data_IF_565552925251
#
_entry.id   IF_565552925251
#
_cell.length_a   1.000
_cell.length_b   1.000
_cell.length_c   1.000
_cell.angle_alpha   90.00
_cell.angle_beta   90.00
_cell.angle_gamma   90.00
#
_symmetry.space_group_name_H-M   'P 1'
#
loop_
_entity.id
_entity.type
_entity.pdbx_description
1 polymer ?
#
# COMPACT_ATOMS: atom_id res chain seq x y z
N UNK A 1 15.52 18.95 -4.76
CA UNK A 1 15.10 17.74 -6.05
C UNK A 1 16.37 18.59 -7.19
N UNK A 2 17.77 17.68 -7.42
CA UNK A 2 18.81 18.12 -8.22
C UNK A 2 17.77 18.05 -9.60
N UNK A 3 17.76 19.37 -10.03
CA UNK A 3 17.84 19.39 -11.55
C UNK A 3 19.03 19.49 -12.76
N UNK A 4 18.68 17.93 -13.51
CA UNK A 4 19.49 18.39 -14.63
C UNK A 4 19.10 19.40 -15.31
N UNK A 5 19.94 20.53 -15.15
CA UNK A 5 19.31 21.56 -16.36
C UNK A 5 20.24 21.96 -17.64
N UNK A 6 19.64 20.77 -18.20
CA UNK A 6 20.06 20.39 -19.85
C UNK A 6 18.47 19.72 -20.59
N UNK A 7 19.01 20.62 -21.48
CA UNK A 7 17.56 19.97 -22.63
C UNK A 7 17.88 18.67 -23.18
N UNK A 8 16.66 17.69 -22.73
CA UNK A 8 16.66 16.00 -22.66
C UNK A 8 17.47 15.31 -24.02
N UNK A 9 17.87 16.39 -25.15
CA UNK A 9 18.75 15.93 -26.23
C UNK A 9 20.49 16.13 -25.81
N UNK A 10 20.73 16.70 -24.74
CA UNK A 10 21.79 17.04 -24.33
C UNK A 10 22.41 15.94 -22.81
N UNK A 11 21.33 15.28 -22.52
CA UNK A 11 21.59 14.52 -21.35
C UNK A 11 22.55 13.10 -21.40
N UNK A 12 23.87 12.96 -21.07
CA UNK A 12 24.34 12.13 -20.96
C UNK A 12 24.28 11.17 -19.82
N UNK A 13 24.93 10.05 -19.92
CA UNK A 13 24.70 8.66 -18.89
C UNK A 13 25.32 9.38 -18.03
N UNK A 14 26.33 10.18 -17.69
CA UNK A 14 26.84 10.48 -16.06
C UNK A 14 26.26 11.65 -15.90
N UNK A 15 25.24 12.14 -16.34
CA UNK A 15 24.41 13.66 -15.89
C UNK A 15 23.34 12.36 -14.97
N UNK A 16 22.71 10.90 -15.63
CA UNK A 16 21.97 10.39 -14.64
C UNK A 16 22.86 9.62 -13.39
N UNK A 17 23.82 9.34 -13.40
CA UNK A 17 24.24 9.09 -12.36
C UNK A 17 24.65 9.87 -11.73
N UNK A 18 25.23 11.11 -12.18
CA UNK A 18 25.26 12.34 -11.12
C UNK A 18 24.04 12.49 -10.32
N UNK A 19 22.83 12.39 -10.96
CA UNK A 19 21.30 13.10 -10.08
C UNK A 19 21.25 11.89 -9.13
N UNK A 20 21.41 10.62 -9.58
CA UNK A 20 21.06 9.23 -8.97
C UNK A 20 22.22 9.33 -7.47
N UNK A 21 23.37 9.53 -7.62
CA UNK A 21 24.35 9.41 -6.37
C UNK A 21 23.86 10.99 -5.35
N UNK A 22 23.45 12.00 -6.21
CA UNK A 22 23.24 12.88 -5.79
C UNK A 22 21.81 13.11 -5.14
N UNK A 23 20.74 12.46 -5.59
CA UNK A 23 19.57 12.21 -4.46
C UNK A 23 19.68 11.17 -3.52
N UNK A 24 20.78 10.56 -3.30
CA UNK A 24 21.09 9.20 -2.65
C UNK A 24 21.56 10.12 -1.46
N UNK A 25 22.69 10.70 -1.61
CA UNK A 25 23.31 11.72 -0.98
C UNK A 25 22.64 12.84 -0.02
N UNK A 26 21.72 13.76 -0.88
CA UNK A 26 20.75 14.31 -0.32
C UNK A 26 19.47 13.94 0.61
N UNK A 27 19.10 12.65 0.19
CA UNK A 27 17.76 12.02 0.28
C UNK A 27 17.75 11.13 1.43
N UNK A 28 19.03 10.46 1.80
CA UNK A 28 19.25 9.35 2.32
C UNK A 28 18.64 8.30 2.03
N UNK A 29 18.22 8.10 0.69
CA UNK A 29 17.32 7.49 -0.09
C UNK A 29 18.00 5.73 0.06
N UNK A 30 16.90 4.70 0.15
CA UNK A 30 17.39 3.37 0.23
C UNK A 30 17.05 2.95 -1.13
N UNK A 31 18.42 2.04 -1.14
CA UNK A 31 18.55 1.50 -2.62
C UNK A 31 17.43 0.51 -3.44
N UNK A 32 16.29 0.41 -2.51
CA UNK A 32 14.94 0.29 -3.44
C UNK A 32 13.98 1.05 -4.31
N UNK A 33 14.35 2.69 -3.44
CA UNK A 33 14.13 3.77 -4.17
C UNK A 33 14.62 4.30 -4.92
N UNK A 34 15.92 4.24 -5.17
CA UNK A 34 17.43 4.61 -6.19
C UNK A 34 16.76 3.63 -7.16
N UNK A 35 16.58 2.04 -7.36
CA UNK A 35 16.37 1.60 -8.08
C UNK A 35 14.66 1.92 -8.96
N UNK A 36 14.05 2.42 -7.98
CA UNK A 36 12.83 2.84 -8.51
C UNK A 36 12.98 4.11 -9.71
N UNK A 37 13.64 4.87 -9.22
CA UNK A 37 14.15 6.30 -9.83
C UNK A 37 14.74 5.81 -10.86
N UNK A 38 15.78 5.24 -10.89
CA UNK A 38 16.40 4.53 -12.43
C UNK A 38 15.39 3.72 -12.95
N UNK A 39 14.43 2.95 -12.72
CA UNK A 39 13.77 2.72 -13.97
C UNK A 39 12.61 3.86 -14.53
N UNK A 40 12.08 4.45 -13.89
CA UNK A 40 11.58 5.72 -14.22
C UNK A 40 12.43 6.69 -15.30
N UNK A 41 13.38 6.70 -14.56
CA UNK A 41 14.39 7.55 -16.01
C UNK A 41 14.88 6.18 -17.38
N UNK A 42 14.81 5.33 -16.98
CA UNK A 42 15.02 4.39 -18.07
C UNK A 42 13.91 4.22 -19.33
N UNK A 43 12.56 4.46 -18.41
CA UNK A 43 11.62 3.99 -19.04
C UNK A 43 11.29 5.54 -19.97
N UNK A 44 11.55 6.77 -19.09
CA UNK A 44 11.67 7.62 -19.87
C UNK A 44 12.58 8.23 -21.04
N UNK A 45 13.76 7.84 -20.82
CA UNK A 45 14.12 7.50 -22.09
C UNK A 45 14.29 6.53 -23.02
N UNK A 46 13.51 5.94 -22.83
CA UNK A 46 13.38 4.15 -23.74
C UNK A 46 12.22 5.00 -24.77
N UNK A 47 11.15 5.40 -23.93
CA UNK A 47 9.88 5.97 -24.51
C UNK A 47 10.63 7.47 -25.60
N UNK A 48 11.55 8.18 -25.06
CA UNK A 48 12.27 9.40 -26.00
C UNK A 48 12.43 9.15 -27.04
N UNK A 49 13.29 7.76 -27.35
CA UNK A 49 13.79 6.62 -28.23
C UNK A 49 12.88 6.21 -29.66
N UNK A 50 12.21 5.47 -28.59
CA UNK A 50 11.02 5.11 -29.82
C UNK A 50 10.07 6.07 -30.28
N UNK A 51 9.89 7.63 -30.02
CA UNK A 51 9.26 8.24 -30.52
C UNK A 51 10.38 9.48 -31.69
N UNK A 52 11.57 9.01 -31.42
CA UNK A 52 12.56 9.55 -31.97
C UNK A 52 13.01 11.31 -31.85
N UNK A 53 12.66 11.51 -30.30
CA UNK A 53 12.87 12.67 -29.96
C UNK A 53 14.53 12.55 -30.09
N UNK A 54 15.14 11.55 -29.23
CA UNK A 54 16.57 11.28 -29.22
C UNK A 54 17.01 10.44 -30.17
N UNK A 55 18.66 10.10 -30.63
CA UNK A 55 19.02 9.21 -31.57
C UNK A 55 18.86 7.92 -30.58
N UNK A 56 19.42 8.01 -28.98
CA UNK A 56 19.97 6.85 -27.86
C UNK A 56 19.68 7.13 -26.89
N UNK A 57 19.16 6.25 -25.91
CA UNK A 57 19.26 6.59 -24.43
C UNK A 57 20.17 6.71 -23.91
N UNK A 58 20.50 7.89 -23.47
CA UNK A 58 21.61 7.64 -22.19
C UNK A 58 21.63 6.67 -21.42
N UNK A 59 20.30 6.25 -20.69
CA UNK A 59 20.04 5.31 -19.47
C UNK A 59 20.23 3.84 -19.83
N UNK A 60 20.76 3.64 -21.41
CA UNK A 60 20.95 2.15 -21.47
C UNK A 60 22.12 1.77 -20.88
N UNK A 61 23.12 2.39 -20.53
CA UNK A 61 24.23 1.90 -19.80
C UNK A 61 24.19 2.18 -18.21
N UNK A 62 23.25 2.81 -17.45
CA UNK A 62 22.47 2.66 -16.26
C UNK A 62 22.10 0.94 -15.61
N UNK A 63 23.06 0.33 -14.98
CA UNK A 63 22.22 -1.20 -14.60
C UNK A 63 21.42 -1.01 -13.24
N UNK A 64 20.70 -2.02 -13.18
CA UNK A 64 20.27 -2.09 -12.10
C UNK A 64 20.86 -1.81 -10.51
N UNK A 65 20.36 -1.48 -9.68
CA UNK A 65 21.00 -1.41 -8.09
C UNK A 65 20.09 -2.56 -7.77
N UNK A 66 21.88 -3.10 -7.34
CA UNK A 66 21.28 -4.73 -6.39
C UNK A 66 20.73 -4.33 -5.42
N UNK A 67 19.28 -4.95 -5.20
CA UNK A 67 18.58 -4.72 -3.42
C UNK A 67 19.01 -5.87 -3.31
N UNK A 68 19.96 -5.71 -1.62
CA UNK A 68 19.04 -7.31 -1.10
C UNK A 68 18.02 -7.63 -1.09
N UNK A 69 17.78 -8.98 -0.68
CA UNK A 69 16.43 -9.72 -0.09
C UNK A 69 16.14 -9.37 1.21
N UNK A 70 15.18 -8.45 1.79
CA UNK A 70 15.07 -8.42 3.19
C UNK A 70 14.09 -9.30 3.49
N UNK A 71 13.97 -10.30 4.17
CA UNK A 71 13.16 -10.97 5.06
C UNK A 71 11.87 -10.31 5.54
N UNK A 72 10.85 -9.42 5.25
CA UNK A 72 10.11 -8.74 6.07
C UNK A 72 9.97 -9.97 7.11
N UNK A 73 10.16 -9.19 8.49
CA UNK A 73 9.22 -10.33 9.61
C UNK A 73 7.90 -10.26 9.65
N UNK A 74 7.30 -10.94 10.12
CA UNK A 74 5.70 -11.52 10.32
C UNK A 74 5.04 -12.01 11.40
N UNK A 75 4.09 -10.79 11.81
CA UNK A 75 3.44 -11.34 13.21
C UNK A 75 3.50 -12.97 13.01
N UNK A 76 3.84 -13.29 14.74
CA UNK A 76 3.61 -14.80 15.07
C UNK A 76 1.57 -14.42 15.04
N UNK A 77 1.24 -15.91 15.41
CA UNK A 77 0.22 -16.13 15.80
C UNK A 77 -0.50 -15.33 17.40
N UNK A 78 0.85 -15.27 18.72
CA UNK A 78 0.67 -15.02 19.40
C UNK A 78 0.75 -13.60 19.44
N UNK A 79 1.14 -12.57 18.76
CA UNK A 79 1.80 -11.11 18.69
C UNK A 79 0.34 -10.94 18.08
N UNK A 80 -0.32 -11.57 16.86
CA UNK A 80 -1.73 -11.08 16.68
C UNK A 80 -2.71 -11.08 17.78
N UNK A 81 -2.68 -12.05 19.05
CA UNK A 81 -3.70 -12.60 19.95
C UNK A 81 -3.19 -10.81 20.90
N UNK A 82 -2.01 -10.84 20.98
CA UNK A 82 -1.43 -9.34 22.04
C UNK A 82 -2.07 -7.72 21.22
N UNK A 83 -2.22 -7.95 19.78
CA UNK A 83 -2.57 -6.78 19.34
C UNK A 83 -4.33 -6.90 19.25
N UNK A 84 -5.10 -8.02 19.04
CA UNK A 84 -6.40 -7.83 19.60
C UNK A 84 -6.47 -7.71 21.16
N UNK A 85 -5.74 -8.26 21.96
CA UNK A 85 -5.92 -7.99 23.32
C UNK A 85 -5.57 -6.41 24.08
N UNK A 86 -4.97 -5.50 22.92
CA UNK A 86 -4.76 -4.01 23.08
C UNK A 86 -5.68 -3.38 22.72
N UNK A 87 -6.79 -3.78 21.88
CA UNK A 87 -7.74 -3.76 21.39
C UNK A 87 -8.99 -2.98 22.40
N UNK A 88 -9.42 -1.35 22.16
CA UNK A 88 -10.10 -0.60 23.08
C UNK A 88 -11.65 -0.86 22.59
N UNK A 89 -11.76 -1.36 21.53
CA UNK A 89 -12.90 -0.93 20.73
C UNK A 89 -13.26 -2.07 19.53
N UNK A 90 -14.54 -2.39 19.32
CA UNK A 90 -15.07 -3.45 18.60
C UNK A 90 -14.48 -3.02 16.99
N UNK A 91 -14.60 -1.84 16.90
CA UNK A 91 -13.84 -1.47 14.93
C UNK A 91 -12.26 -1.86 15.30
N UNK A 92 -11.52 -1.55 15.71
CA UNK A 92 -9.67 -1.93 15.58
C UNK A 92 -9.53 -3.05 15.53
N UNK A 93 -10.28 -4.32 16.74
CA UNK A 93 -10.47 -5.64 16.62
C UNK A 93 -11.28 -6.34 15.53
N UNK A 94 -12.28 -5.68 14.79
CA UNK A 94 -12.63 -6.11 13.39
C UNK A 94 -11.58 -5.61 12.46
N UNK A 95 -11.07 -5.05 12.80
CA UNK A 95 -10.14 -4.24 11.46
C UNK A 95 -8.79 -5.38 10.87
N UNK A 96 -8.11 -5.67 12.63
CA UNK A 96 -7.19 -6.50 12.52
C UNK A 96 -7.60 -7.74 12.44
N UNK A 97 -8.82 -8.63 12.74
CA UNK A 97 -9.26 -9.89 12.12
C UNK A 97 -9.64 -10.05 10.88
N UNK A 98 -10.27 -8.81 10.02
CA UNK A 98 -10.45 -8.93 8.65
C UNK A 98 -9.37 -8.73 7.86
N UNK A 99 -8.25 -8.59 8.43
CA UNK A 99 -6.94 -8.04 7.53
C UNK A 99 -6.33 -9.41 7.72
N UNK A 100 -5.92 -10.08 9.00
CA UNK A 100 -5.24 -11.25 9.71
C UNK A 100 -5.76 -12.46 8.99
N UNK A 101 -6.71 -12.24 8.60
CA UNK A 101 -8.14 -13.60 8.42
C UNK A 101 -8.28 -14.02 6.53
N UNK A 102 -8.14 -12.57 6.06
CA UNK A 102 -8.27 -12.70 4.74
C UNK A 102 -6.96 -11.99 3.89
N UNK A 103 -6.16 -11.52 4.67
CA UNK A 103 -4.77 -10.92 3.61
C UNK A 103 -5.23 -10.01 2.35
N UNK A 104 -6.42 -9.44 2.79
CA UNK A 104 -6.25 -8.67 1.76
C UNK A 104 -5.77 -7.12 1.86
N UNK A 105 -5.47 -6.35 1.31
CA UNK A 105 -4.27 -5.53 1.02
C UNK A 105 -5.34 -4.02 1.71
N UNK A 106 -4.79 -3.33 2.80
CA UNK A 106 -5.64 -1.48 3.44
C UNK A 106 -5.95 -0.95 2.11
N UNK A 107 -5.27 -1.04 1.40
CA UNK A 107 -6.61 -0.48 0.07
C UNK A 107 -7.50 -0.71 -0.38
N UNK A 108 -7.55 -2.05 -0.16
CA UNK A 108 -9.08 -2.85 -0.52
C UNK A 108 -9.97 -3.15 0.26
N UNK A 109 -9.64 -3.42 1.74
CA UNK A 109 -10.19 -3.08 3.31
C UNK A 109 -10.95 -1.42 3.24
N UNK A 110 -10.44 -0.65 3.06
CA UNK A 110 -11.03 1.18 3.34
C UNK A 110 -11.98 1.09 2.28
N UNK A 111 -11.88 0.14 1.09
CA UNK A 111 -12.95 0.73 0.04
C UNK A 111 -14.18 -0.47 0.35
N UNK A 112 -14.02 -1.28 0.90
CA UNK A 112 -15.05 -2.15 1.33
C UNK A 112 -16.21 -1.41 2.12
N UNK A 113 -17.37 -1.90 1.58
CA UNK A 113 -18.94 -1.27 2.37
C UNK A 113 -19.30 -2.64 3.01
N UNK A 114 -20.39 -2.60 3.79
CA UNK A 114 -21.08 -3.36 4.67
C UNK A 114 -21.59 -4.65 3.57
N UNK A 115 -22.27 -4.30 2.45
CA UNK A 115 -23.33 -4.55 1.72
C UNK A 115 -22.43 -5.32 1.06
N UNK A 116 -21.07 -5.53 0.50
CA UNK A 116 -19.94 -6.12 0.09
C UNK A 116 -19.64 -7.54 0.85
N UNK A 117 -20.15 -7.79 1.73
CA UNK A 117 -19.94 -8.73 2.85
C UNK A 117 -21.43 -9.72 3.24
N UNK A 118 -20.93 -10.88 3.14
CA UNK A 118 -21.62 -11.96 3.28
C UNK A 118 -21.48 -12.92 4.25
N UNK A 119 -22.14 -12.56 5.27
CA UNK A 119 -22.16 -13.14 6.91
C UNK A 119 -21.89 -14.95 6.52
N UNK A 120 -23.17 -14.99 5.77
CA UNK A 120 -24.02 -16.56 5.49
C UNK A 120 -22.23 -17.10 5.69
N UNK A 121 -22.29 -17.00 4.22
CA UNK A 121 -20.87 -17.54 3.36
C UNK A 121 -19.74 -17.23 3.56
N UNK A 122 -19.50 -16.13 4.81
CA UNK A 122 -18.31 -15.71 5.44
C UNK A 122 -17.09 -15.15 4.39
N UNK A 123 -18.03 -14.25 3.36
CA UNK A 123 -16.83 -13.83 2.34
C UNK A 123 -16.83 -12.45 2.41
N UNK A 124 -16.30 -11.78 1.57
CA UNK A 124 -16.46 -10.27 0.55
C UNK A 124 -15.32 -10.37 -0.16
N UNK A 125 -16.35 -9.55 -1.20
CA UNK A 125 -15.66 -9.53 -2.37
C UNK A 125 -15.50 -7.88 -2.44
N UNK A 126 -13.68 -8.24 -3.17
CA UNK A 126 -12.60 -6.75 -3.21
C UNK A 126 -11.93 -6.92 -4.21
N UNK A 127 -12.16 -5.71 -4.80
CA UNK A 127 -12.04 -4.73 -5.57
C UNK A 127 -10.37 -5.10 -5.96
N UNK A 128 -9.58 -5.92 -7.31
CA UNK A 128 -8.34 -5.83 -7.21
C UNK A 128 -7.42 -4.96 -8.01
N UNK A 129 -6.13 -4.89 -8.38
CA UNK A 129 -5.46 -3.97 -9.41
C UNK A 129 -5.87 -4.63 -10.89
N UNK A 130 -6.18 -3.71 -11.32
CA UNK A 130 -7.21 -3.47 -13.01
C UNK A 130 -8.82 -4.13 -12.85
N UNK A 131 -8.89 -3.47 -11.67
CA UNK A 131 -10.64 -3.36 -11.48
C UNK A 131 -11.17 -5.19 -11.65
N UNK A 132 -10.41 -6.14 -11.42
CA UNK A 132 -11.06 -7.50 -11.03
C UNK A 132 -11.34 -7.64 -9.98
N UNK A 133 -12.52 -8.39 -9.94
CA UNK A 133 -12.94 -8.38 -8.51
C UNK A 133 -12.57 -10.16 -7.93
N UNK A 134 -12.25 -10.22 -6.58
CA UNK A 134 -12.26 -11.50 -6.23
C UNK A 134 -12.93 -12.03 -4.98
N UNK A 135 -13.52 -12.58 -4.70
CA UNK A 135 -13.99 -13.43 -3.39
C UNK A 135 -12.85 -13.45 -2.48
N UNK A 136 -12.92 -13.34 -0.93
CA UNK A 136 -12.32 -13.30 0.03
C UNK A 136 -12.53 -14.07 1.47
N UNK A 137 -12.29 -14.93 1.75
CA UNK A 137 -13.13 -16.23 2.84
C UNK A 137 -11.87 -14.92 4.27
N UNK A 138 -13.49 -15.44 4.86
CA UNK A 138 -12.74 -14.90 7.12
C UNK A 138 -13.13 -16.09 7.57
N UNK A 139 -12.26 -16.31 8.95
CA UNK A 139 -13.58 -17.43 9.83
C UNK A 139 -14.37 -16.99 10.56
N UNK A 140 -14.69 -17.63 11.59
CA UNK A 140 -15.69 -17.54 12.25
C UNK A 140 -15.59 -16.42 13.32
N UNK A 141 -14.39 -15.97 13.62
CA UNK A 141 -14.17 -15.40 15.08
C UNK A 141 -14.00 -13.62 14.03
N UNK A 142 -13.85 -13.73 13.10
CA UNK A 142 -13.68 -12.74 12.65
C UNK A 142 -15.13 -12.67 11.92
N UNK A 143 -16.01 -13.03 11.34
CA UNK A 143 -17.60 -12.95 11.23
C UNK A 143 -18.31 -12.61 12.66
N UNK A 144 -17.87 -12.93 14.49
CA UNK A 144 -17.77 -12.33 15.39
C UNK A 144 -17.90 -10.99 15.27
N UNK A 145 -16.42 -10.37 15.38
CA UNK A 145 -16.32 -9.31 15.82
C UNK A 145 -16.67 -8.51 14.67
N UNK A 146 -16.58 -8.62 13.25
CA UNK A 146 -17.17 -7.78 12.34
C UNK A 146 -18.72 -7.82 12.87
N UNK A 147 -19.86 -8.96 13.02
CA UNK A 147 -20.94 -8.40 13.23
C UNK A 147 -21.36 -7.64 14.32
N UNK A 148 -20.31 -7.56 15.34
CA UNK A 148 -20.76 -6.88 16.75
C UNK A 148 -20.18 -5.36 16.44
N UNK A 149 -19.29 -5.51 15.46
CA UNK A 149 -18.73 -3.74 15.48
C UNK A 149 -19.58 -3.09 14.61
N UNK A 150 -20.69 -4.13 13.62
CA UNK A 150 -21.42 -3.17 12.56
C UNK A 150 -22.89 -3.14 13.50
N UNK A 151 -23.10 -3.88 14.44
CA UNK A 151 -24.47 -3.79 15.02
C UNK A 151 -23.98 -2.69 16.45
N UNK A 152 -22.86 -2.56 17.06
CA UNK A 152 -22.40 -0.99 17.69
C UNK A 152 -22.74 -0.01 16.93
N UNK A 153 -22.69 0.46 15.55
CA UNK A 153 -22.81 1.07 14.57
C UNK A 153 -24.25 1.85 15.30
N UNK A 154 -24.23 3.74 14.73
CA UNK A 154 -25.25 3.92 15.16
C UNK A 154 -25.14 5.43 13.89
N UNK A 155 -24.38 5.34 12.93
CA UNK A 155 -24.84 6.12 11.48
C UNK A 155 -24.92 5.43 10.27
N UNK A 156 -25.45 5.93 9.16
CA UNK A 156 -25.60 5.43 7.93
C UNK A 156 -24.90 5.18 7.06
N UNK A 157 -23.37 5.37 7.14
CA UNK A 157 -22.39 5.72 6.50
C UNK A 157 -22.31 3.98 6.00
N UNK A 158 -22.28 3.74 3.94
CA UNK A 158 -22.39 2.34 3.48
C UNK A 158 -20.40 2.03 3.48
N UNK A 159 -19.94 2.65 3.79
CA UNK A 159 -18.67 1.89 4.33
C UNK A 159 -18.50 1.12 5.24
N UNK A 160 -17.81 -0.25 5.55
CA UNK A 160 -17.60 -0.99 6.03
C UNK A 160 -17.11 -0.66 7.37
N UNK A 161 -15.73 0.12 7.04
CA UNK A 161 -14.84 0.56 8.22
C UNK A 161 -15.28 2.22 8.35
N UNK A 162 -15.40 2.82 9.52
CA UNK A 162 -15.78 4.34 9.95
C UNK A 162 -14.78 5.01 11.22
N UNK A 163 -14.42 6.00 10.98
CA UNK A 163 -14.11 6.99 11.98
C UNK A 163 -14.75 6.72 13.30
N UNK A 164 -14.45 6.86 14.37
CA UNK A 164 -15.33 6.70 15.54
C UNK A 164 -15.92 8.37 15.99
N UNK A 165 -15.23 9.08 15.90
CA UNK A 165 -15.67 10.25 15.84
C UNK A 165 -16.95 10.68 14.57
N UNK A 166 -17.67 11.57 14.98
CA UNK A 166 -18.50 12.28 14.23
C UNK A 166 -17.63 12.97 12.91
N UNK A 167 -17.95 13.31 11.49
CA UNK A 167 -19.58 12.95 10.80
C UNK A 167 -19.34 10.90 10.74
N UNK A 168 -18.36 10.45 11.68
CA UNK A 168 -18.16 8.92 11.22
C UNK A 168 -18.16 8.38 9.43
N UNK A 169 -16.64 9.61 9.35
CA UNK A 169 -16.59 8.99 7.91
C UNK A 169 -15.85 7.65 7.81
N UNK A 170 -15.48 7.53 6.03
CA UNK A 170 -15.00 6.08 5.64
C UNK A 170 -13.35 6.25 6.70
N UNK A 171 -13.00 5.18 6.79
CA UNK A 171 -11.08 5.40 7.10
C UNK A 171 -10.51 5.12 5.77
N UNK A 172 -9.73 6.06 6.04
CA UNK A 172 -8.47 6.52 5.13
C UNK A 172 -7.44 5.29 5.13
N UNK A 173 -6.53 4.94 3.99
CA UNK A 173 -4.94 3.94 4.66
C UNK A 173 -4.50 4.31 5.66
N UNK A 174 -4.70 5.84 5.75
CA UNK A 174 -3.69 6.33 6.52
C UNK A 174 -4.20 5.99 8.25
N UNK A 175 -5.29 5.86 8.04
CA UNK A 175 -6.10 6.07 9.37
C UNK A 175 -6.34 4.52 10.30
N UNK A 176 -5.99 3.69 8.70
CA UNK A 176 -5.80 2.44 9.55
C UNK A 176 -4.34 1.95 9.55
N UNK A 177 -3.84 2.12 8.81
CA UNK A 177 -2.14 2.52 9.41
C UNK A 177 -1.97 3.20 11.05
N UNK A 178 -2.58 4.12 11.57
CA UNK A 178 -2.17 4.66 12.52
C UNK A 178 -2.95 3.69 13.58
N UNK A 179 -4.03 3.40 13.17
CA UNK A 179 -4.52 2.30 14.44
C UNK A 179 -3.77 1.12 14.25
N UNK A 180 -3.02 0.25 13.45
CA UNK A 180 -2.26 -1.15 13.35
C UNK A 180 -0.74 -0.47 14.35
N UNK A 181 -0.58 0.52 13.56
CA UNK A 181 0.64 1.40 14.86
C UNK A 181 0.79 1.92 16.40
N UNK A 182 -0.32 1.97 16.69
CA UNK A 182 -1.31 2.03 18.03
C UNK A 182 -1.16 0.94 18.61
N UNK A 183 -1.68 -0.22 18.32
CA UNK A 183 -1.82 -1.71 18.59
C UNK A 183 -0.64 -2.78 18.72
N UNK A 184 -0.14 -2.56 17.51
CA UNK A 184 1.42 -3.26 17.27
C UNK A 184 2.21 -2.49 17.60
#
# INVERSE_FOLDING_TARGET
>A
IVKIDKSVRQVETNDIRAYISDYENESNAGKVTLDNIRRIISSFFAWLEDENYIVKSPARRIHKIRVGKTVKDVYSDEELEQMRDTCTNLRDLAIIDVLSSTGIRVGELVNLNIADVDFEKRECVVMGKGNKQRKVYFDARTKIHLYEYIASRHDETKALFVSLNNPHNRLSIRGIETILHKVG
#
